data_IF_414879297442
#
_entry.id   IF_414879297442
#
_cell.length_a   1.000
_cell.length_b   1.000
_cell.length_c   1.000
_cell.angle_alpha   90.00
_cell.angle_beta   90.00
_cell.angle_gamma   90.00
#
_symmetry.space_group_name_H-M   'P 1'
#
loop_
_entity.id
_entity.type
_entity.pdbx_description
1 polymer ?
#
# COMPACT_ATOMS: atom_id res chain seq x y z
N UNK A 1 11.82 -29.10 4.60
CA UNK A 1 13.00 -28.94 4.57
C UNK A 1 13.71 -30.16 3.70
N UNK A 2 14.12 -29.90 2.43
CA UNK A 2 14.41 -30.85 1.10
C UNK A 2 15.69 -30.29 1.02
N UNK A 3 17.06 -31.39 1.41
CA UNK A 3 18.11 -30.81 0.93
C UNK A 3 18.75 -31.09 -0.40
N UNK A 4 19.31 -31.01 -1.24
CA UNK A 4 19.24 -31.43 -2.56
C UNK A 4 20.03 -32.76 -2.25
N UNK A 5 19.50 -34.34 -2.32
CA UNK A 5 20.08 -35.83 -2.37
C UNK A 5 21.65 -35.58 -3.11
N UNK A 6 21.12 -35.10 -3.94
CA UNK A 6 22.91 -34.77 -4.25
C UNK A 6 24.15 -34.14 -4.04
N UNK A 7 23.76 -33.65 -3.22
CA UNK A 7 24.84 -32.64 -2.19
C UNK A 7 25.74 -33.77 -0.97
N UNK A 8 24.56 -34.38 -0.49
CA UNK A 8 24.77 -35.75 0.27
C UNK A 8 25.92 -36.60 0.03
N UNK A 9 25.57 -37.04 -1.30
CA UNK A 9 26.14 -38.05 -2.02
C UNK A 9 27.70 -37.57 -2.11
N UNK A 10 28.15 -36.25 -2.18
CA UNK A 10 29.31 -35.67 -1.66
C UNK A 10 30.05 -35.37 -0.57
N UNK A 11 29.25 -36.14 0.21
CA UNK A 11 30.40 -36.13 1.64
C UNK A 11 29.27 -35.08 2.46
N UNK A 12 28.97 -34.26 1.78
CA UNK A 12 28.48 -33.07 3.00
C UNK A 12 27.21 -33.33 3.64
N UNK A 13 27.65 -34.12 4.87
CA UNK A 13 26.28 -34.57 5.43
C UNK A 13 25.52 -33.51 5.84
N UNK A 14 24.18 -33.59 5.65
CA UNK A 14 23.10 -32.31 6.33
C UNK A 14 23.27 -31.66 7.14
N UNK A 15 23.83 -32.22 8.43
CA UNK A 15 24.40 -31.05 10.25
C UNK A 15 25.08 -30.45 9.67
N UNK A 16 26.46 -30.51 8.90
CA UNK A 16 27.54 -29.77 8.36
C UNK A 16 26.11 -28.58 7.59
N UNK A 17 25.77 -29.04 6.59
CA UNK A 17 24.89 -28.08 5.51
C UNK A 17 23.97 -26.90 6.70
N UNK A 18 23.40 -27.45 7.79
CA UNK A 18 22.39 -26.60 8.63
C UNK A 18 22.93 -25.98 9.20
N UNK A 19 24.37 -26.01 10.01
CA UNK A 19 24.99 -25.32 10.50
C UNK A 19 25.62 -23.68 9.49
N UNK A 20 26.36 -23.84 8.41
CA UNK A 20 26.71 -23.07 7.65
C UNK A 20 24.88 -22.14 7.05
N UNK A 21 23.72 -22.62 7.14
CA UNK A 21 22.61 -21.97 6.98
C UNK A 21 22.55 -20.99 7.63
N UNK A 22 22.30 -21.87 8.92
CA UNK A 22 22.23 -21.11 10.05
C UNK A 22 23.07 -19.65 10.49
N UNK A 23 24.54 -19.87 10.09
CA UNK A 23 25.71 -18.55 10.03
C UNK A 23 25.68 -17.81 9.21
N UNK A 24 24.83 -18.13 8.06
CA UNK A 24 25.08 -16.80 7.08
C UNK A 24 23.40 -16.33 7.10
N UNK A 25 22.84 -17.04 7.70
CA UNK A 25 20.77 -16.54 7.25
C UNK A 25 20.24 -16.69 6.34
N UNK A 26 20.95 -17.37 5.40
CA UNK A 26 21.21 -17.75 3.82
C UNK A 26 20.07 -19.29 4.12
N UNK A 27 19.58 -20.14 3.38
CA UNK A 27 19.00 -21.66 2.89
C UNK A 27 20.20 -21.84 2.04
N UNK A 28 21.13 -21.25 1.44
CA UNK A 28 22.00 -22.08 0.81
C UNK A 28 23.21 -21.03 1.06
N UNK A 29 24.01 -21.42 1.57
CA UNK A 29 25.66 -20.85 1.96
C UNK A 29 26.95 -20.98 0.87
N UNK A 30 26.35 -20.31 -0.71
CA UNK A 30 26.68 -20.64 -1.90
C UNK A 30 28.39 -20.83 -1.37
N UNK A 31 28.79 -19.32 -1.38
CA UNK A 31 30.56 -19.14 -0.87
C UNK A 31 31.20 -20.03 -0.29
N UNK A 32 30.54 -20.62 1.02
CA UNK A 32 30.93 -21.88 2.03
C UNK A 32 31.21 -22.90 1.23
N UNK A 33 30.29 -23.47 1.09
CA UNK A 33 29.59 -25.04 0.07
C UNK A 33 31.24 -25.08 -0.77
N UNK A 34 31.54 -23.67 -1.89
CA UNK A 34 32.62 -24.11 -2.94
C UNK A 34 34.05 -24.32 -2.35
N UNK A 35 34.29 -22.96 -0.52
CA UNK A 35 35.51 -23.37 -0.10
C UNK A 35 35.58 -24.64 0.12
N UNK A 36 34.44 -25.28 0.78
CA UNK A 36 34.74 -26.62 1.61
C UNK A 36 35.10 -27.70 0.44
N UNK A 37 33.98 -27.56 -0.84
CA UNK A 37 34.01 -28.05 -1.89
C UNK A 37 35.93 -28.12 -2.94
N UNK A 38 36.49 -26.80 -2.87
CA UNK A 38 37.90 -26.76 -2.62
C UNK A 38 38.68 -27.44 -1.98
N UNK A 39 38.50 -27.12 -0.94
CA UNK A 39 39.86 -27.83 0.46
C UNK A 39 39.00 -29.29 0.44
N UNK A 40 37.76 -29.75 0.31
CA UNK A 40 37.87 -31.47 0.48
C UNK A 40 37.91 -32.12 -1.00
N UNK A 41 37.91 -31.79 -2.11
CA UNK A 41 37.96 -32.45 -2.96
C UNK A 41 38.71 -32.38 -4.08
N UNK A 42 39.42 -31.31 -4.56
CA UNK A 42 40.26 -30.16 -5.22
C UNK A 42 39.40 -30.02 -6.89
N UNK A 43 40.27 -28.75 -6.91
CA UNK A 43 39.36 -27.78 -8.28
C UNK A 43 38.58 -28.68 -9.60
N UNK A 44 38.99 -29.88 -9.77
CA UNK A 44 37.97 -30.32 -10.60
C UNK A 44 36.77 -30.47 -9.94
N UNK A 45 36.76 -31.36 -8.96
CA UNK A 45 35.75 -31.59 -8.24
C UNK A 45 34.64 -30.30 -7.53
N UNK A 46 35.39 -29.17 -7.56
CA UNK A 46 34.76 -28.11 -6.74
C UNK A 46 34.09 -27.75 -7.98
N UNK A 47 34.69 -27.72 -9.18
CA UNK A 47 34.04 -27.07 -10.88
C UNK A 47 32.30 -27.58 -10.56
N UNK A 48 32.32 -28.86 -10.73
CA UNK A 48 31.28 -30.03 -10.67
C UNK A 48 29.88 -29.58 -9.58
N UNK A 49 30.96 -29.19 -8.06
CA UNK A 49 29.44 -28.81 -7.22
C UNK A 49 29.06 -27.68 -7.23
N UNK A 50 30.08 -26.87 -7.84
CA UNK A 50 29.87 -25.26 -8.32
C UNK A 50 28.39 -25.08 -9.46
N UNK A 51 28.44 -25.93 -10.19
CA UNK A 51 26.89 -26.33 -11.23
C UNK A 51 25.97 -26.73 -10.94
N UNK A 52 25.94 -27.99 -9.65
CA UNK A 52 25.16 -28.25 -9.12
C UNK A 52 24.45 -27.54 -8.01
N UNK A 53 25.10 -26.60 -7.49
CA UNK A 53 24.76 -25.63 -6.66
C UNK A 53 24.20 -24.34 -7.56
N UNK A 54 24.37 -24.38 -8.78
CA UNK A 54 23.75 -23.50 -9.52
C UNK A 54 22.49 -23.45 -10.24
N UNK A 55 22.25 -24.83 -10.28
CA UNK A 55 20.98 -25.28 -11.00
C UNK A 55 20.13 -25.74 -9.76
N UNK A 56 20.42 -25.90 -8.98
CA UNK A 56 19.67 -25.78 -7.58
C UNK A 56 18.84 -24.33 -7.20
N UNK A 57 20.06 -23.46 -7.39
CA UNK A 57 19.66 -22.21 -6.83
C UNK A 57 18.22 -21.46 -7.72
N UNK A 58 18.74 -21.70 -9.17
CA UNK A 58 18.18 -21.51 -10.38
C UNK A 58 16.57 -22.45 -10.19
N UNK A 59 16.53 -23.45 -10.08
CA UNK A 59 15.47 -24.18 -9.62
C UNK A 59 14.68 -23.66 -8.45
N UNK A 60 15.00 -24.00 -7.63
CA UNK A 60 13.99 -23.15 -6.10
C UNK A 60 13.50 -21.50 -6.48
N UNK A 61 14.62 -20.84 -7.17
CA UNK A 61 14.06 -19.57 -7.56
C UNK A 61 12.86 -19.78 -8.65
N UNK A 62 12.69 -20.29 -9.74
CA UNK A 62 12.06 -20.81 -10.79
C UNK A 62 10.45 -21.36 -10.11
N UNK A 63 10.50 -22.25 -9.13
CA UNK A 63 9.54 -22.73 -8.48
C UNK A 63 9.06 -21.78 -7.25
N UNK A 64 9.53 -21.02 -7.09
CA UNK A 64 9.00 -19.37 -5.96
C UNK A 64 8.45 -18.57 -7.00
N UNK A 65 8.79 -18.22 -8.22
CA UNK A 65 8.32 -17.32 -8.84
C UNK A 65 6.90 -18.07 -9.70
N UNK A 66 7.06 -19.34 -10.05
CA UNK A 66 5.54 -20.05 -10.22
C UNK A 66 4.50 -19.87 -8.89
N UNK A 67 4.79 -20.28 -7.93
CA UNK A 67 3.90 -20.49 -7.01
C UNK A 67 3.92 -18.88 -6.72
N UNK A 68 4.33 -17.84 -7.04
CA UNK A 68 3.57 -16.64 -7.18
C UNK A 68 2.63 -15.84 -8.16
N UNK A 69 2.68 -16.46 -8.88
CA UNK A 69 2.09 -16.41 -10.20
C UNK A 69 0.86 -17.51 -10.08
N UNK A 70 0.77 -18.31 -9.22
CA UNK A 70 -0.90 -18.87 -9.16
C UNK A 70 -1.30 -18.67 -8.29
N UNK A 71 -0.74 -17.59 -7.20
CA UNK A 71 -0.87 -16.94 -5.83
C UNK A 71 -2.17 -16.22 -7.13
N UNK A 72 -1.07 -14.82 -7.66
CA UNK A 72 -1.67 -13.99 -8.37
C UNK A 72 -2.96 -14.28 -9.18
N UNK A 73 -2.97 -15.39 -9.83
CA UNK A 73 -4.10 -15.77 -10.49
C UNK A 73 -5.18 -16.17 -9.44
N UNK A 74 -4.99 -16.65 -8.46
CA UNK A 74 -6.34 -16.86 -7.57
C UNK A 74 -6.96 -15.76 -7.43
N UNK A 75 -5.73 -14.78 -6.93
CA UNK A 75 -6.57 -13.31 -6.58
C UNK A 75 -7.29 -12.74 -7.46
N UNK A 76 -6.66 -12.79 -9.07
CA UNK A 76 -7.35 -11.98 -9.72
C UNK A 76 -8.44 -12.74 -10.15
N UNK A 77 -8.62 -14.61 -9.97
CA UNK A 77 -10.05 -14.75 -10.16
C UNK A 77 -10.91 -14.44 -9.39
N UNK A 78 -10.27 -14.64 -8.16
CA UNK A 78 -11.62 -13.76 -6.42
C UNK A 78 -11.98 -12.30 -6.87
N UNK A 79 -10.80 -11.76 -7.67
CA UNK A 79 -11.61 -10.42 -8.15
C UNK A 79 -13.18 -9.99 -8.80
N UNK A 80 -12.93 -10.99 -9.69
CA UNK A 80 -13.97 -10.75 -10.85
C UNK A 80 -15.12 -10.55 -10.23
N UNK A 81 -16.04 -11.22 -8.75
CA UNK A 81 -16.74 -10.99 -8.28
C UNK A 81 -17.21 -9.74 -7.44
N UNK A 82 -16.26 -8.64 -7.30
CA UNK A 82 -16.72 -7.64 -6.37
C UNK A 82 -17.15 -6.60 -7.52
N UNK A 83 -18.18 -7.06 -7.49
CA UNK A 83 -19.69 -5.50 -8.34
C UNK A 83 -19.94 -4.92 -6.84
N UNK A 84 -19.22 -3.77 -6.79
CA UNK A 84 -18.62 -2.38 -6.34
C UNK A 84 -19.61 -1.57 -6.88
N UNK A 85 -21.42 -1.53 -6.66
CA UNK A 85 -22.32 -0.75 -6.64
C UNK A 85 -21.94 0.67 -6.24
N UNK A 86 -21.39 1.46 -7.47
CA UNK A 86 -21.23 3.07 -6.93
C UNK A 86 -22.52 3.39 -6.91
N UNK A 87 -22.90 3.88 -5.33
CA UNK A 87 -24.65 4.06 -5.33
C UNK A 87 -24.17 5.90 -5.72
N UNK A 88 -24.69 6.37 -6.42
CA UNK A 88 -24.62 7.86 -6.59
C UNK A 88 -24.81 8.54 -5.56
N UNK A 89 -24.36 9.42 -4.78
CA UNK A 89 -25.13 9.89 -3.97
C UNK A 89 -26.23 10.96 -4.25
N UNK A 90 -26.84 11.18 -3.64
CA UNK A 90 -27.98 11.86 -3.85
C UNK A 90 -27.56 13.33 -4.15
N UNK A 91 -28.27 13.95 -5.04
CA UNK A 91 -28.47 15.48 -5.50
C UNK A 91 -28.57 16.09 -4.52
N UNK A 92 -27.33 16.81 -3.79
CA UNK A 92 -27.56 17.85 -2.86
C UNK A 92 -28.10 19.04 -3.82
N UNK A 93 -29.20 19.41 -3.61
CA UNK A 93 -29.92 20.56 -3.63
C UNK A 93 -29.17 21.83 -2.94
N UNK A 94 -28.38 22.56 -3.69
CA UNK A 94 -27.69 24.01 -2.80
C UNK A 94 -28.91 24.73 -3.78
N UNK A 95 -29.12 25.54 -2.39
CA UNK A 95 -30.49 26.98 -2.56
C UNK A 95 -29.14 28.00 -3.04
N UNK A 96 -29.25 28.74 -4.74
CA UNK A 96 -28.47 29.41 -5.42
C UNK A 96 -27.59 30.54 -4.62
N UNK A 97 -28.46 30.85 -3.04
CA UNK A 97 -27.78 32.37 -2.16
C UNK A 97 -26.73 31.87 -1.80
N UNK A 98 -26.42 30.51 -1.17
CA UNK A 98 -25.28 30.20 -1.09
C UNK A 98 -24.12 29.74 -1.96
N UNK A 99 -24.51 30.04 -2.87
CA UNK A 99 -23.53 29.49 -4.42
C UNK A 99 -22.72 31.05 -4.79
N UNK A 100 -23.82 31.76 -4.66
CA UNK A 100 -23.49 33.49 -5.15
C UNK A 100 -22.58 33.86 -4.13
N UNK A 101 -22.44 33.84 -2.95
CA UNK A 101 -21.97 34.01 -2.15
C UNK A 101 -20.17 34.80 -2.33
N UNK A 102 -20.00 34.24 -3.66
CA UNK A 102 -18.16 34.59 -3.87
C UNK A 102 -17.41 35.76 -3.15
N UNK A 103 -18.51 36.86 -3.00
CA UNK A 103 -17.81 38.66 -2.59
C UNK A 103 -18.09 39.01 -1.15
N UNK A 104 -18.84 37.86 -0.50
CA UNK A 104 -19.38 38.01 1.16
C UNK A 104 -18.87 37.55 2.35
N UNK A 105 -17.57 37.89 2.65
CA UNK A 105 -17.22 37.67 3.84
C UNK A 105 -17.39 37.25 5.07
N UNK A 106 -18.89 37.69 4.92
CA UNK A 106 -19.82 37.57 6.24
C UNK A 106 -19.55 36.38 6.84
N UNK A 107 -19.39 36.54 8.11
CA UNK A 107 -19.25 35.30 9.01
C UNK A 107 -20.82 34.11 9.10
N UNK A 108 -21.96 34.48 8.70
CA UNK A 108 -23.09 33.99 8.47
C UNK A 108 -22.81 33.50 7.35
N UNK A 109 -22.42 34.18 5.89
CA UNK A 109 -22.24 33.25 4.94
C UNK A 109 -21.51 32.34 4.94
N UNK A 110 -20.39 33.00 5.43
CA UNK A 110 -19.25 31.59 5.43
C UNK A 110 -19.43 30.51 6.46
N UNK A 111 -20.01 30.74 7.43
CA UNK A 111 -21.03 29.33 8.25
C UNK A 111 -21.99 28.69 7.71
N UNK A 112 -22.95 29.23 6.99
CA UNK A 112 -23.44 28.28 5.65
C UNK A 112 -23.12 27.75 4.56
N UNK A 113 -21.97 28.58 3.96
CA UNK A 113 -20.87 27.64 3.16
C UNK A 113 -20.66 26.06 3.73
N UNK A 114 -19.87 26.11 4.73
CA UNK A 114 -18.85 25.59 4.91
C UNK A 114 -20.01 24.55 5.74
N UNK A 115 -21.35 24.73 6.37
CA UNK A 115 -22.13 23.72 6.68
C UNK A 115 -22.70 22.98 5.03
N UNK A 116 -22.43 23.58 4.34
CA UNK A 116 -22.84 23.12 2.68
C UNK A 116 -21.89 22.13 2.74
N UNK A 117 -20.75 22.47 2.65
CA UNK A 117 -19.67 21.74 2.33
C UNK A 117 -19.39 20.40 3.17
N UNK A 118 -19.58 20.53 4.23
CA UNK A 118 -19.53 19.60 5.30
C UNK A 118 -20.57 18.80 5.03
N UNK A 119 -22.02 19.06 4.46
CA UNK A 119 -22.97 17.55 4.32
C UNK A 119 -22.36 16.98 3.09
N UNK A 120 -21.99 17.90 1.66
CA UNK A 120 -21.13 17.38 0.17
C UNK A 120 -19.95 16.32 0.87
N UNK A 121 -19.41 16.70 1.68
CA UNK A 121 -18.64 15.86 2.31
C UNK A 121 -18.27 14.67 2.76
N UNK A 122 -19.49 14.58 3.63
CA UNK A 122 -20.00 13.51 4.13
C UNK A 122 -20.98 12.91 3.19
N UNK A 123 -21.37 13.16 2.36
CA UNK A 123 -21.90 12.46 1.07
C UNK A 123 -20.84 11.92 -0.03
N UNK A 124 -19.95 11.42 0.70
CA UNK A 124 -18.76 11.17 -0.28
C UNK A 124 -18.02 12.35 -1.93
N UNK A 125 -18.90 13.67 -1.48
CA UNK A 125 -18.39 14.55 -2.81
C UNK A 125 -17.17 15.32 -2.40
N UNK A 126 -15.97 15.20 -3.44
CA UNK A 126 -14.40 15.16 -3.10
C UNK A 126 -14.16 16.83 -2.92
N UNK A 127 -13.52 17.09 -2.27
CA UNK A 127 -12.66 18.85 -2.30
C UNK A 127 -12.76 19.43 -3.24
N UNK A 128 -12.51 18.57 -4.37
CA UNK A 128 -12.20 18.99 -6.00
C UNK A 128 -13.40 19.48 -6.60
N UNK A 129 -14.42 18.32 -6.44
CA UNK A 129 -15.70 18.99 -6.64
C UNK A 129 -16.57 19.88 -5.98
N UNK A 130 -16.70 19.95 -4.91
CA UNK A 130 -17.16 21.01 -4.27
C UNK A 130 -16.60 22.62 -4.41
N UNK A 131 -15.06 22.57 -4.88
CA UNK A 131 -14.33 23.75 -5.01
C UNK A 131 -14.62 24.04 -6.55
N UNK A 132 -14.92 23.03 -7.31
CA UNK A 132 -15.42 23.32 -8.74
C UNK A 132 -16.83 24.02 -8.98
N UNK A 133 -18.06 22.99 -7.90
CA UNK A 133 -19.32 23.57 -7.59
C UNK A 133 -19.88 24.94 -7.32
N UNK A 134 -18.91 25.29 -6.21
CA UNK A 134 -18.96 26.94 -5.95
C UNK A 134 -17.20 27.93 -6.18
N UNK A 135 -17.08 27.68 -7.70
CA UNK A 135 -16.07 28.57 -8.17
C UNK A 135 -15.07 28.87 -7.27
N UNK A 136 -14.73 27.88 -6.29
CA UNK A 136 -13.70 28.56 -5.32
C UNK A 136 -12.54 27.95 -5.12
N UNK A 137 -11.13 28.53 -4.65
CA UNK A 137 -9.75 28.00 -4.52
C UNK A 137 -9.86 26.42 -4.18
N UNK A 138 -9.27 25.51 -4.27
CA UNK A 138 -9.46 24.20 -3.89
C UNK A 138 -8.81 24.18 -2.30
N UNK A 139 -7.60 24.91 -2.37
CA UNK A 139 -7.18 24.99 -0.65
C UNK A 139 -8.11 25.68 0.10
N UNK A 140 -9.27 26.63 -0.14
CA UNK A 140 -10.27 26.64 0.70
C UNK A 140 -10.88 25.92 1.52
N UNK A 141 -11.38 24.89 0.15
CA UNK A 141 -12.37 23.89 0.92
C UNK A 141 -11.22 22.26 1.62
N UNK A 142 -9.75 22.63 1.75
CA UNK A 142 -9.23 21.69 2.33
C UNK A 142 -8.66 22.75 3.79
N UNK A 143 -8.96 24.09 3.71
CA UNK A 143 -8.37 24.76 4.79
C UNK A 143 -9.55 24.58 5.92
N UNK A 144 -10.94 25.16 5.36
CA UNK A 144 -12.50 24.17 6.17
C UNK A 144 -12.15 22.93 6.53
N UNK A 145 -12.03 22.06 5.64
CA UNK A 145 -12.02 20.63 6.47
C UNK A 145 -11.06 20.53 7.56
N UNK A 146 -9.94 20.92 7.18
CA UNK A 146 -8.61 20.93 8.41
C UNK A 146 -9.51 21.60 9.79
N UNK A 147 -10.39 22.44 9.61
CA UNK A 147 -11.36 23.11 10.57
C UNK A 147 -12.15 22.64 10.90
N UNK A 148 -12.39 21.17 10.40
CA UNK A 148 -13.73 20.34 10.89
C UNK A 148 -14.86 21.68 10.49
N UNK A 149 -14.96 22.58 9.21
CA UNK A 149 -16.00 23.04 8.85
C UNK A 149 -16.57 23.73 9.56
N UNK A 150 -16.08 25.00 10.67
CA UNK A 150 -16.18 25.84 12.06
C UNK A 150 -15.53 26.62 11.74
N UNK A 151 -15.53 28.04 11.04
CA UNK A 151 -14.67 29.09 11.20
C UNK A 151 -14.61 29.84 12.65
N UNK A 152 -13.51 30.24 13.17
CA UNK A 152 -12.97 30.91 13.99
C UNK A 152 -12.75 31.88 14.81
N UNK A 153 -13.39 32.96 13.36
CA UNK A 153 -13.27 34.18 13.26
C UNK A 153 -14.80 34.49 14.19
N UNK A 154 -15.80 34.13 14.65
CA UNK A 154 -16.80 34.08 15.07
C UNK A 154 -17.68 33.59 16.43
N UNK A 155 -16.81 33.38 16.66
CA UNK A 155 -17.46 32.41 18.28
C UNK A 155 -17.79 34.40 19.23
N UNK A 156 -17.51 35.28 19.34
CA UNK A 156 -17.91 36.35 20.02
C UNK A 156 -19.41 36.74 20.09
N UNK A 157 -20.35 36.41 18.81
CA UNK A 157 -21.96 37.02 18.90
C UNK A 157 -22.76 35.94 19.39
N UNK A 158 -22.29 34.95 19.83
CA UNK A 158 -24.00 34.28 19.75
C UNK A 158 -23.68 33.72 21.18
N UNK A 159 -23.06 34.48 22.40
CA UNK A 159 -23.48 34.92 24.00
C UNK A 159 -24.43 36.01 24.19
N UNK A 160 -24.57 36.75 23.03
CA UNK A 160 -25.34 38.07 23.21
C UNK A 160 -26.14 37.91 22.77
N UNK A 161 -27.08 36.94 22.67
CA UNK A 161 -28.56 37.08 22.09
C UNK A 161 -29.14 35.74 22.56
N UNK A 162 -28.87 35.32 23.97
CA UNK A 162 -29.54 34.54 24.98
C UNK A 162 -29.55 34.93 26.43
N UNK A 163 -29.34 35.72 26.66
CA UNK A 163 -29.08 36.68 27.89
C UNK A 163 -30.09 37.85 28.14
#
# INVERSE_FOLDING_TARGET
MTYPKKLSEIGLTKKKLLALAKAEESKLPINKLIQIALDEYGSAKASAIKELINEEVLKQGVNRLTLAIEKAERLMANAKDIKVAVVPPPPIEVSPAVMDARSKRDLHSVTQRWAVWERMYKAGITPSEISRKFNCDHGSVLYARKKGFKPSWGCKQKEALVA
#
